data_IF_331728656803
#
_entry.id   IF_331728656803
#
_cell.length_a   1.000
_cell.length_b   1.000
_cell.length_c   1.000
_cell.angle_alpha   90.00
_cell.angle_beta   90.00
_cell.angle_gamma   90.00
#
_symmetry.space_group_name_H-M   'P 1'
#
loop_
_entity.id
_entity.type
_entity.pdbx_description
1 polymer ?
#
# COMPACT_ATOMS: atom_id res chain seq x y z
N UNK A 1 19.44 -9.80 -9.04
CA UNK A 1 19.17 -8.43 -9.51
C UNK A 1 17.58 -8.20 -9.74
N UNK A 2 16.44 -9.07 -10.19
CA UNK A 2 15.13 -8.53 -9.72
C UNK A 2 14.67 -8.45 -8.66
N UNK A 3 15.44 -9.47 -7.61
CA UNK A 3 14.73 -9.22 -6.03
C UNK A 3 14.84 -7.70 -5.67
N UNK A 4 16.34 -7.33 -5.80
CA UNK A 4 17.02 -6.21 -5.21
C UNK A 4 15.86 -5.28 -6.24
N UNK A 5 15.72 -4.95 -6.87
CA UNK A 5 15.05 -4.19 -8.21
C UNK A 5 13.75 -4.18 -7.31
N UNK A 6 12.65 -5.21 -6.98
CA UNK A 6 11.88 -4.89 -6.67
C UNK A 6 11.76 -4.91 -5.53
N UNK A 7 12.39 -4.84 -4.51
CA UNK A 7 12.44 -4.52 -2.78
C UNK A 7 12.82 -2.83 -2.95
N UNK A 8 13.95 -2.57 -4.24
CA UNK A 8 13.88 -0.44 -4.26
C UNK A 8 12.29 -0.10 -4.76
N UNK A 9 12.05 -0.84 -5.99
CA UNK A 9 10.83 -0.09 -6.18
C UNK A 9 9.82 -0.11 -5.48
N UNK A 10 9.54 -1.01 -4.52
CA UNK A 10 8.66 -1.20 -4.01
C UNK A 10 8.24 0.00 -2.48
N UNK A 11 9.52 0.19 -2.10
CA UNK A 11 10.03 0.52 -1.17
C UNK A 11 9.93 2.39 -1.45
N UNK A 12 10.14 2.19 -2.59
CA UNK A 12 10.08 4.27 -3.64
C UNK A 12 8.71 4.17 -3.17
N UNK A 13 7.96 3.39 -3.97
CA UNK A 13 7.00 3.75 -4.00
C UNK A 13 5.72 3.82 -2.52
N UNK A 14 6.05 3.25 -2.20
CA UNK A 14 5.55 3.02 -0.29
C UNK A 14 6.05 4.57 -0.02
N UNK A 15 7.11 4.85 0.13
CA UNK A 15 7.72 6.25 0.34
C UNK A 15 6.90 7.44 -0.50
N UNK A 16 6.19 6.98 -1.94
CA UNK A 16 5.86 8.19 -2.26
C UNK A 16 4.48 8.58 -2.40
N UNK A 17 3.60 7.56 -2.59
CA UNK A 17 2.50 6.95 -1.99
C UNK A 17 1.92 7.66 -0.61
N UNK A 18 3.03 6.88 0.36
CA UNK A 18 3.03 6.84 2.05
C UNK A 18 3.01 8.78 2.48
N UNK A 19 3.98 8.69 1.83
CA UNK A 19 4.06 10.36 1.80
C UNK A 19 2.94 11.17 1.05
N UNK A 20 3.21 11.36 -0.09
CA UNK A 20 1.69 11.91 -0.73
C UNK A 20 0.13 11.68 -0.53
N UNK A 21 0.24 10.37 -0.83
CA UNK A 21 -1.33 10.15 -0.52
C UNK A 21 -1.50 10.19 0.74
N UNK A 22 -0.97 9.20 1.30
CA UNK A 22 -1.40 9.06 3.07
C UNK A 22 -1.27 10.18 4.01
N UNK A 23 -0.61 11.11 3.96
CA UNK A 23 -0.24 12.53 4.28
C UNK A 23 -1.28 13.04 4.03
N UNK A 24 -1.53 13.43 3.04
CA UNK A 24 -2.59 14.36 2.25
C UNK A 24 -3.82 14.35 2.39
N UNK A 25 -3.75 12.79 2.70
CA UNK A 25 -6.11 12.19 3.11
C UNK A 25 -6.06 12.84 4.92
N UNK A 26 -5.20 12.80 5.36
CA UNK A 26 -5.73 13.03 6.74
C UNK A 26 -5.44 14.47 6.75
N UNK A 27 -4.60 15.70 6.25
CA UNK A 27 -4.37 16.79 6.10
C UNK A 27 -5.64 17.65 5.23
N UNK A 28 -6.23 17.10 4.47
CA UNK A 28 -6.90 17.64 3.62
C UNK A 28 -8.01 18.00 4.82
N UNK A 29 -8.06 19.57 4.62
CA UNK A 29 -8.94 20.39 5.90
C UNK A 29 -10.66 20.12 5.42
N UNK A 30 -10.63 19.44 4.41
CA UNK A 30 -12.45 19.07 4.15
C UNK A 30 -13.16 18.37 4.20
N UNK A 31 -14.62 18.37 4.61
CA UNK A 31 -15.64 17.60 5.10
C UNK A 31 -15.37 15.97 5.02
N UNK A 32 -15.72 15.25 6.10
CA UNK A 32 -15.52 14.11 6.56
C UNK A 32 -15.40 12.75 5.23
N UNK A 33 -16.49 13.48 4.24
CA UNK A 33 -17.12 12.78 2.94
C UNK A 33 -15.99 12.78 1.93
N UNK A 34 -14.97 13.94 1.74
CA UNK A 34 -13.90 14.22 0.93
C UNK A 34 -12.41 13.17 1.95
N UNK A 35 -12.39 13.53 2.79
CA UNK A 35 -11.92 12.43 3.34
C UNK A 35 -11.58 11.30 3.41
N UNK A 36 -13.03 10.36 3.02
CA UNK A 36 -13.22 9.21 2.96
C UNK A 36 -12.84 8.85 1.41
N UNK A 37 -13.61 9.90 0.81
CA UNK A 37 -13.13 9.68 -0.85
C UNK A 37 -11.46 9.15 -1.20
N UNK A 38 -10.82 9.96 -0.72
CA UNK A 38 -9.17 10.75 -0.85
C UNK A 38 -8.65 9.05 -0.27
N UNK A 39 -9.01 8.68 1.33
CA UNK A 39 -8.75 7.62 1.46
C UNK A 39 -9.20 6.34 0.83
N UNK A 40 -10.31 6.38 0.26
CA UNK A 40 -10.94 5.25 -1.00
C UNK A 40 -9.52 4.62 -2.47
N UNK A 41 -9.40 6.49 -2.53
CA UNK A 41 -8.27 6.41 -3.57
C UNK A 41 -7.21 5.96 -3.62
N UNK A 42 -6.17 6.32 -2.31
CA UNK A 42 -5.22 5.92 -1.90
C UNK A 42 -5.20 4.26 -1.84
N UNK A 43 -6.21 3.29 -1.06
CA UNK A 43 -6.51 2.40 -1.10
C UNK A 43 -6.66 1.43 -2.30
N UNK A 44 -7.09 2.03 -3.18
CA UNK A 44 -7.09 1.40 -4.51
C UNK A 44 -5.80 1.55 -5.46
N UNK A 45 -5.09 2.72 -5.27
CA UNK A 45 -3.56 2.74 -5.54
C UNK A 45 -2.74 1.33 -5.27
N UNK A 46 -2.40 1.81 -3.49
CA UNK A 46 -2.00 0.78 -2.94
C UNK A 46 -2.64 -1.00 -3.24
N UNK A 47 -3.89 -0.92 -3.50
CA UNK A 47 -4.14 -2.37 -4.18
C UNK A 47 -3.51 -2.59 -5.64
N UNK A 48 -3.43 -1.66 -6.68
CA UNK A 48 -3.12 -1.96 -7.62
C UNK A 48 -1.48 -1.95 -7.99
N UNK A 49 -0.76 -1.06 -7.40
CA UNK A 49 0.47 -1.03 -7.28
C UNK A 49 0.51 -2.30 -6.24
N UNK A 50 0.31 -2.84 -5.01
CA UNK A 50 0.46 -4.51 -4.70
C UNK A 50 0.50 -5.75 -5.76
N UNK A 51 -0.85 -5.43 -6.10
CA UNK A 51 -1.09 -6.42 -7.19
C UNK A 51 0.06 -6.28 -8.62
N UNK A 52 0.37 -5.55 -9.16
CA UNK A 52 2.06 -5.19 -10.02
C UNK A 52 2.62 -5.89 -9.72
N UNK A 53 3.53 -5.49 -8.14
CA UNK A 53 4.44 -5.75 -7.52
C UNK A 53 4.47 -7.29 -7.28
N UNK A 54 3.44 -8.13 -6.63
CA UNK A 54 3.40 -9.14 -6.93
C UNK A 54 3.08 -10.28 -7.88
N UNK A 55 2.60 -9.42 -9.29
CA UNK A 55 2.83 -10.04 -10.47
C UNK A 55 4.36 -9.98 -11.06
N UNK A 56 4.88 -8.94 -11.26
CA UNK A 56 5.93 -8.85 -11.85
C UNK A 56 7.23 -9.20 -10.80
N UNK A 57 7.30 -9.17 -9.65
CA UNK A 57 8.08 -9.47 -8.74
C UNK A 57 7.63 -10.74 -7.72
N UNK A 58 7.27 -11.66 -8.19
CA UNK A 58 6.80 -13.15 -7.46
C UNK A 58 7.33 -13.58 -6.28
N UNK A 59 8.59 -13.90 -6.79
CA UNK A 59 9.11 -13.91 -5.80
C UNK A 59 9.92 -13.26 -3.97
N UNK A 60 9.33 -12.09 -4.67
CA UNK A 60 10.01 -11.51 -3.06
C UNK A 60 8.21 -10.95 -2.75
N UNK A 61 7.34 -11.28 -2.77
CA UNK A 61 5.69 -11.00 -2.50
C UNK A 61 5.61 -10.26 -1.40
N UNK A 62 6.13 -11.09 -0.54
CA UNK A 62 5.81 -10.43 1.28
C UNK A 62 6.97 -9.66 1.37
N UNK A 63 7.61 -9.43 1.22
CA UNK A 63 8.67 -8.51 1.20
C UNK A 63 8.24 -7.20 0.50
N UNK A 64 7.34 -7.47 -0.87
CA UNK A 64 7.16 -6.38 -1.77
C UNK A 64 5.98 -5.95 -0.74
N UNK A 65 5.01 -6.05 -0.04
CA UNK A 65 4.18 -5.78 0.25
C UNK A 65 4.52 -5.24 1.69
N UNK A 66 5.37 -5.56 2.57
CA UNK A 66 6.03 -4.71 3.80
C UNK A 66 6.30 -3.58 2.84
N UNK A 67 7.47 -3.62 2.42
CA UNK A 67 8.41 -2.60 2.00
C UNK A 67 6.88 -1.17 1.72
N UNK A 68 6.18 -1.78 0.50
CA UNK A 68 5.04 -1.02 0.28
C UNK A 68 4.18 -0.43 1.37
N UNK A 69 3.92 -0.95 2.59
CA UNK A 69 3.07 -0.60 3.43
C UNK A 69 3.72 0.25 4.56
N UNK A 70 4.83 0.09 5.05
CA UNK A 70 5.36 0.18 6.04
C UNK A 70 5.64 2.09 6.01
N UNK A 71 6.22 2.17 5.07
CA UNK A 71 6.31 4.11 4.77
C UNK A 71 4.33 4.38 4.95
N UNK A 72 3.90 4.14 4.37
CA UNK A 72 2.45 4.72 4.91
C UNK A 72 1.94 4.31 6.37
N UNK A 73 2.25 3.19 6.99
CA UNK A 73 1.99 3.24 8.21
C UNK A 73 2.80 4.17 9.36
N UNK A 74 4.04 4.02 9.16
CA UNK A 74 4.86 4.80 9.94
C UNK A 74 4.10 6.40 9.79
N UNK A 75 3.90 7.17 8.62
CA UNK A 75 3.58 7.96 8.51
C UNK A 75 2.02 8.71 9.57
N UNK A 76 0.83 7.48 9.32
CA UNK A 76 -0.17 7.26 9.51
C UNK A 76 0.20 7.42 11.63
N UNK A 77 1.10 6.82 11.78
CA UNK A 77 1.50 6.48 13.36
C UNK A 77 2.02 7.89 14.12
N UNK A 78 2.86 8.28 13.15
CA UNK A 78 3.13 9.60 13.62
C UNK A 78 1.84 10.58 13.87
N UNK A 79 0.84 10.45 13.05
CA UNK A 79 0.07 11.65 12.88
C UNK A 79 -1.31 10.82 14.17
N UNK A 80 -1.24 9.67 14.19
CA UNK A 80 -1.71 8.91 15.65
C UNK A 80 -1.17 9.73 16.92
N UNK A 81 -0.16 10.17 17.13
CA UNK A 81 0.23 11.03 18.50
C UNK A 81 0.11 12.27 18.58
N UNK A 82 -0.90 12.84 17.37
CA UNK A 82 -1.42 13.99 17.64
C UNK A 82 -2.88 14.22 17.65
N UNK A 83 -3.47 13.00 17.16
CA UNK A 83 -4.96 12.98 17.24
C UNK A 83 -5.34 11.81 17.63
N UNK A 84 -6.17 11.24 18.15
CA UNK A 84 -6.57 10.25 18.38
C UNK A 84 -7.70 9.46 17.95
N UNK A 85 -7.56 9.35 16.08
CA UNK A 85 -9.08 9.14 15.59
C UNK A 85 -8.95 7.70 15.60
N UNK A 86 -10.29 7.38 15.68
CA UNK A 86 -10.65 5.44 15.00
C UNK A 86 -10.49 5.40 13.64
N UNK A 87 -10.79 6.34 12.94
CA UNK A 87 -10.58 6.54 11.03
C UNK A 87 -9.32 6.44 10.89
N UNK A 88 -8.04 6.65 11.83
CA UNK A 88 -6.41 7.01 11.60
C UNK A 88 -6.26 4.90 11.82
N UNK A 89 -6.95 4.40 12.91
CA UNK A 89 -6.49 3.12 13.22
C UNK A 89 -7.21 2.42 11.88
N UNK A 90 -8.61 2.34 11.59
CA UNK A 90 -8.90 1.55 10.42
C UNK A 90 -8.48 1.92 9.33
N UNK A 91 -7.73 3.13 8.53
CA UNK A 91 -7.17 3.01 7.50
C UNK A 91 -6.27 2.57 7.90
N UNK A 92 -4.94 2.33 9.05
CA UNK A 92 -3.80 1.52 8.82
C UNK A 92 -4.29 0.24 8.82
N UNK A 93 -5.04 0.36 9.49
CA UNK A 93 -5.81 -1.60 9.30
C UNK A 93 -6.29 -2.20 7.64
N UNK A 94 -6.71 -1.06 6.71
CA UNK A 94 -7.25 -1.47 5.63
C UNK A 94 -6.04 -1.45 4.46
N UNK A 95 -5.05 -0.75 4.93
CA UNK A 95 -4.18 -0.18 4.16
C UNK A 95 -2.90 -1.38 4.30
N UNK A 96 -2.75 -2.00 5.29
CA UNK A 96 -2.06 -3.57 5.64
C UNK A 96 -2.75 -4.20 4.71
N UNK A 97 -4.37 -4.56 4.97
CA UNK A 97 -4.66 -5.54 4.71
C UNK A 97 -4.83 -5.99 3.06
N UNK A 98 -5.38 -4.56 2.38
CA UNK A 98 -5.17 -4.56 0.91
C UNK A 98 -3.87 -4.73 0.35
N UNK A 99 -2.96 -4.13 0.63
CA UNK A 99 -1.26 -4.33 -0.07
C UNK A 99 -0.99 -6.02 0.36
N UNK A 100 -1.54 -6.50 1.39
CA UNK A 100 -0.80 -7.65 1.34
C UNK A 100 -1.56 -8.99 0.31
N UNK A 101 -3.31 -8.67 0.57
CA UNK A 101 -4.13 -9.48 -0.37
C UNK A 101 -3.80 -9.10 -2.21
N UNK A 102 -3.47 -7.98 -2.76
CA UNK A 102 -3.32 -7.88 -3.95
C UNK A 102 -1.90 -8.21 -4.42
N UNK A 103 -1.00 -7.76 -3.06
CA UNK A 103 0.64 -8.94 -3.77
C UNK A 103 0.11 -9.79 -3.56
N UNK A 104 -0.53 -11.02 -3.20
CA UNK A 104 -0.94 -12.28 -3.06
C UNK A 104 -1.75 -12.64 -4.14
N UNK A 105 -2.44 -11.75 -4.65
CA UNK A 105 -3.13 -12.35 -5.40
C UNK A 105 -2.45 -12.01 -6.66
N UNK A 106 -1.95 -10.80 -7.38
CA UNK A 106 -0.76 -10.94 -8.12
C UNK A 106 0.27 -11.86 -8.44
N UNK A 107 0.96 -12.70 -7.43
CA UNK A 107 1.73 -13.71 -7.20
C UNK A 107 0.89 -15.18 -7.69
N UNK A 108 -0.32 -15.04 -7.12
CA UNK A 108 -1.17 -16.42 -7.48
C UNK A 108 -1.64 -16.29 -9.14
N UNK A 109 -2.08 -14.57 -9.75
CA UNK A 109 -2.10 -14.64 -11.15
C UNK A 109 -0.70 -15.07 -11.92
N UNK A 110 0.34 -14.58 -11.70
CA UNK A 110 1.45 -14.90 -12.23
C UNK A 110 1.86 -16.75 -12.16
N UNK A 111 1.59 -17.15 -11.14
CA UNK A 111 1.99 -18.65 -10.76
C UNK A 111 1.08 -19.41 -11.83
N UNK A 112 0.26 -19.06 -12.41
CA UNK A 112 -0.93 -19.55 -13.16
C UNK A 112 -0.61 -19.50 -14.46
N UNK A 113 -0.32 -18.13 -14.58
CA UNK A 113 0.31 -17.95 -16.16
C UNK A 113 0.95 -18.55 -16.97
N UNK A 114 1.99 -19.14 -15.92
CA UNK A 114 3.81 -19.76 -15.97
C UNK A 114 3.39 -21.12 -16.41
N UNK A 115 1.82 -21.21 -15.96
CA UNK A 115 1.52 -23.16 -16.31
C UNK A 115 0.73 -23.42 -17.51
N UNK A 116 0.70 -22.53 -18.17
CA UNK A 116 0.14 -22.51 -19.97
C UNK A 116 1.46 -22.23 -20.44
N UNK A 117 2.46 -22.19 -20.72
CA UNK A 117 3.92 -21.79 -21.38
C UNK A 117 5.01 -22.92 -20.86
#
# INVERSE_FOLDING_TARGET
>A
MKKILGSVLSLALGLLFGFFGVMNSVFSDGPMDERLVIIAVILAIFGLLGLLLGFFFSEIHITAAILLVVPGIVFLTLFLFSELYLLILLYMVLLVLISFVSVKLGHHIHGRTRKYH
#
